data_IF_819941863926
#
_entry.id   IF_819941863926
#
_cell.length_a   1.000
_cell.length_b   1.000
_cell.length_c   1.000
_cell.angle_alpha   90.00
_cell.angle_beta   90.00
_cell.angle_gamma   90.00
#
_symmetry.space_group_name_H-M   'P 1'
#
loop_
_entity.id
_entity.type
_entity.pdbx_description
1 polymer ?
#
# COMPACT_ATOMS: atom_id res chain seq x y z
N UNK A 1 -3.21 -66.68 -30.48
CA UNK A 1 -4.00 -65.17 -30.34
C UNK A 1 -4.20 -65.03 -29.56
N UNK A 2 -4.83 -65.83 -28.42
CA UNK A 2 -5.27 -65.21 -26.77
C UNK A 2 -3.85 -64.57 -26.02
N UNK A 3 -2.61 -65.38 -26.22
CA UNK A 3 -1.50 -64.96 -25.56
C UNK A 3 -1.62 -63.44 -25.45
N UNK A 4 -1.17 -63.09 -26.87
CA UNK A 4 -0.75 -61.59 -26.92
C UNK A 4 -1.37 -60.65 -26.83
N UNK A 5 -3.00 -60.63 -27.18
CA UNK A 5 -4.32 -59.99 -26.55
C UNK A 5 -3.93 -59.89 -24.95
N UNK A 6 -4.18 -60.65 -24.01
CA UNK A 6 -4.22 -61.35 -22.75
C UNK A 6 -2.36 -60.15 -22.17
N UNK A 7 -1.19 -60.43 -23.01
CA UNK A 7 -0.06 -59.24 -22.81
C UNK A 7 -0.34 -57.95 -22.78
N UNK A 8 -0.71 -57.79 -23.94
CA UNK A 8 -1.37 -56.15 -24.42
C UNK A 8 -2.56 -55.38 -23.43
N UNK A 9 -3.29 -56.43 -23.00
CA UNK A 9 -4.23 -55.67 -21.72
C UNK A 9 -3.52 -55.70 -20.59
N UNK A 10 -2.75 -56.47 -19.81
CA UNK A 10 -1.90 -56.56 -18.59
C UNK A 10 -0.74 -55.07 -18.96
N UNK A 11 -0.15 -55.11 -19.96
CA UNK A 11 0.37 -53.59 -20.50
C UNK A 11 -0.68 -52.33 -20.03
N UNK A 12 -1.70 -52.54 -20.67
CA UNK A 12 -2.32 -51.41 -21.13
C UNK A 12 -2.49 -51.09 -19.25
N UNK A 13 -3.20 -52.10 -18.94
CA UNK A 13 -3.38 -51.74 -17.24
C UNK A 13 -2.53 -51.12 -16.33
N UNK A 14 -0.99 -52.53 -16.50
CA UNK A 14 -0.20 -51.45 -15.79
C UNK A 14 0.42 -50.29 -16.14
N UNK A 15 -0.09 -49.97 -17.41
CA UNK A 15 0.55 -48.54 -17.84
C UNK A 15 -0.47 -47.29 -17.18
N UNK A 16 -1.76 -47.74 -17.20
CA UNK A 16 -3.08 -46.79 -16.67
C UNK A 16 -2.76 -46.55 -15.60
N UNK A 17 -2.33 -47.79 -14.48
CA UNK A 17 -2.33 -47.49 -12.94
C UNK A 17 -0.98 -47.27 -12.58
N UNK A 18 0.08 -46.74 -13.52
CA UNK A 18 1.35 -46.31 -13.51
C UNK A 18 1.20 -44.70 -13.51
N UNK A 19 0.88 -44.50 -14.54
CA UNK A 19 0.58 -43.08 -15.10
C UNK A 19 -0.51 -42.58 -13.85
N UNK A 20 -2.06 -42.73 -13.38
CA UNK A 20 -2.42 -42.80 -12.28
C UNK A 20 -1.60 -42.37 -10.99
N UNK A 21 -0.83 -43.22 -10.70
CA UNK A 21 -0.31 -42.94 -8.83
C UNK A 21 1.01 -42.11 -9.56
N UNK A 22 1.61 -41.84 -10.84
CA UNK A 22 2.83 -40.75 -10.59
C UNK A 22 1.43 -39.49 -10.61
N UNK A 23 0.46 -39.42 -11.31
CA UNK A 23 -0.32 -37.99 -11.10
C UNK A 23 -0.81 -37.66 -9.72
N UNK A 24 -1.20 -39.07 -8.61
CA UNK A 24 -1.36 -38.58 -7.67
C UNK A 24 -0.09 -37.84 -6.64
N UNK A 25 0.40 -38.89 -7.38
CA UNK A 25 2.11 -38.27 -6.42
C UNK A 25 2.51 -36.67 -7.02
N UNK A 26 2.35 -35.96 -8.13
CA UNK A 26 2.55 -35.04 -8.56
C UNK A 26 1.36 -34.21 -7.69
N UNK A 27 0.38 -34.61 -7.54
CA UNK A 27 -1.03 -33.65 -6.85
C UNK A 27 -0.68 -33.59 -5.38
N UNK A 28 -0.01 -34.35 -4.79
CA UNK A 28 0.15 -34.16 -3.31
C UNK A 28 1.87 -33.33 -3.45
N UNK A 29 2.70 -33.83 -4.43
CA UNK A 29 4.01 -32.76 -4.30
C UNK A 29 3.31 -31.30 -4.33
N UNK A 30 2.47 -31.39 -5.13
CA UNK A 30 1.68 -29.97 -5.66
C UNK A 30 1.18 -28.88 -4.12
N UNK A 31 0.32 -30.19 -3.53
CA UNK A 31 0.02 -29.53 -1.90
C UNK A 31 1.34 -29.24 -0.92
N UNK A 32 2.41 -29.60 -1.02
CA UNK A 32 3.47 -29.56 -0.76
C UNK A 32 4.33 -27.92 -0.77
N UNK A 33 4.10 -27.75 -2.15
CA UNK A 33 4.52 -26.38 -2.22
C UNK A 33 3.43 -25.45 -1.51
N UNK A 34 3.47 -25.46 -0.18
CA UNK A 34 3.04 -24.71 0.63
C UNK A 34 3.90 -23.37 0.51
N UNK A 35 3.54 -22.70 -0.31
CA UNK A 35 3.93 -20.95 -0.40
C UNK A 35 4.91 -20.23 1.33
N UNK A 36 5.71 -20.33 1.06
CA UNK A 36 6.84 -19.87 2.17
C UNK A 36 5.75 -18.49 2.43
N UNK A 37 4.52 -18.43 3.61
CA UNK A 37 4.45 -17.09 3.22
C UNK A 37 5.44 -16.19 4.44
N UNK A 38 5.88 -15.05 3.54
CA UNK A 38 6.54 -14.18 4.08
C UNK A 38 6.03 -13.82 5.29
N UNK A 39 6.42 -13.82 6.34
CA UNK A 39 5.85 -12.87 8.12
C UNK A 39 5.98 -11.91 7.28
N UNK A 40 5.12 -10.71 8.04
CA UNK A 40 5.34 -9.36 7.83
C UNK A 40 6.92 -8.78 8.67
N UNK A 41 7.43 -7.84 7.80
CA UNK A 41 8.78 -7.97 8.90
C UNK A 41 8.93 -6.31 8.57
N UNK A 42 8.11 -5.65 9.75
CA UNK A 42 8.33 -4.20 10.04
C UNK A 42 9.50 -4.11 10.97
N UNK A 43 10.29 -2.64 10.75
CA UNK A 43 11.43 -2.71 11.18
C UNK A 43 10.95 -2.12 12.73
N UNK A 44 11.34 -2.45 14.22
CA UNK A 44 10.93 -1.96 15.23
C UNK A 44 9.73 -2.15 15.64
N UNK A 45 8.74 -3.20 15.26
CA UNK A 45 7.41 -3.64 15.49
C UNK A 45 7.37 -4.71 15.70
N UNK A 46 6.87 -5.11 16.98
CA UNK A 46 7.02 -7.01 17.37
C UNK A 46 5.56 -6.91 16.49
N UNK A 47 5.37 -8.32 16.40
CA UNK A 47 4.52 -9.08 16.14
C UNK A 47 3.37 -9.52 17.17
N UNK A 48 2.27 -9.49 17.21
CA UNK A 48 1.42 -10.02 18.44
C UNK A 48 1.35 -11.66 17.89
N UNK A 49 1.67 -12.20 18.69
CA UNK A 49 1.77 -14.04 18.58
C UNK A 49 0.41 -14.53 17.74
N UNK A 50 1.11 -15.65 17.15
CA UNK A 50 0.77 -15.89 16.00
C UNK A 50 0.68 -16.23 14.32
N UNK A 51 0.25 -16.55 13.42
CA UNK A 51 0.96 -16.84 11.98
C UNK A 51 0.04 -15.49 11.76
N UNK A 52 -0.94 -14.68 12.18
CA UNK A 52 -1.32 -13.65 11.32
C UNK A 52 -1.57 -12.46 12.43
N UNK A 53 -1.36 -10.99 12.53
CA UNK A 53 -1.72 -10.57 13.77
C UNK A 53 -1.98 -8.91 13.04
N UNK A 54 -2.49 -8.40 13.79
CA UNK A 54 -2.58 -6.63 14.25
C UNK A 54 -1.82 -5.58 14.47
N UNK A 55 -1.01 -4.99 14.10
CA UNK A 55 0.51 -4.14 14.46
C UNK A 55 -0.30 -2.78 14.84
N UNK A 56 -0.40 -2.46 16.23
CA UNK A 56 -0.46 -1.05 16.47
C UNK A 56 0.58 -0.10 16.42
N UNK A 57 1.12 0.55 15.25
CA UNK A 57 1.90 1.49 14.95
C UNK A 57 2.13 2.69 15.75
N UNK A 58 2.62 3.14 16.35
CA UNK A 58 3.26 4.53 17.28
C UNK A 58 4.26 5.42 16.35
N UNK A 59 3.92 6.39 16.74
CA UNK A 59 5.02 8.06 15.96
C UNK A 59 5.78 7.15 17.21
N UNK A 60 7.56 7.72 16.58
CA UNK A 60 8.23 7.60 17.87
C UNK A 60 8.89 8.99 18.27
N UNK A 61 8.47 10.34 17.74
CA UNK A 61 8.80 11.47 17.71
C UNK A 61 7.61 12.29 16.79
N UNK A 62 7.22 13.81 17.84
CA UNK A 62 6.11 14.08 17.15
C UNK A 62 6.99 15.75 17.26
N UNK A 63 6.75 16.45 16.32
CA UNK A 63 6.57 18.19 15.75
C UNK A 63 5.73 18.66 15.50
N UNK A 64 4.84 19.55 16.68
CA UNK A 64 3.39 19.85 16.37
C UNK A 64 2.58 18.51 16.28
N UNK A 65 1.95 18.63 15.43
CA UNK A 65 0.88 17.67 15.43
C UNK A 65 1.54 16.64 14.11
N UNK A 66 2.92 16.69 13.96
CA UNK A 66 3.32 15.33 13.02
C UNK A 66 3.89 14.59 13.71
N UNK A 67 3.49 13.93 13.67
CA UNK A 67 4.35 12.42 14.15
C UNK A 67 5.46 11.47 13.15
N UNK A 68 6.42 11.00 13.41
CA UNK A 68 7.43 10.51 12.96
C UNK A 68 7.80 9.46 13.18
N UNK A 69 8.21 8.03 12.28
CA UNK A 69 8.80 6.82 12.90
C UNK A 69 9.88 6.23 11.27
N UNK A 70 10.94 6.05 11.94
CA UNK A 70 11.87 5.45 10.76
C UNK A 70 11.38 3.96 10.80
N UNK A 71 11.84 3.46 9.45
CA UNK A 71 11.90 1.83 9.30
C UNK A 71 13.22 1.43 8.22
N UNK A 72 13.72 0.85 8.54
CA UNK A 72 14.63 0.22 7.53
C UNK A 72 13.91 -0.66 6.69
N UNK A 73 13.19 -1.27 6.54
CA UNK A 73 12.02 -2.02 5.81
C UNK A 73 10.35 -2.10 6.36
N UNK A 74 9.75 -1.97 5.66
CA UNK A 74 7.84 -2.29 5.87
C UNK A 74 7.27 -3.17 4.91
N UNK A 75 7.65 -4.38 5.28
CA UNK A 75 6.86 -5.75 5.01
C UNK A 75 5.99 -5.76 5.48
N UNK A 76 4.77 -5.53 4.83
CA UNK A 76 2.89 -6.28 5.42
C UNK A 76 2.58 -7.15 4.49
N UNK A 77 2.58 -8.35 4.94
CA UNK A 77 2.15 -9.72 4.29
C UNK A 77 0.33 -9.67 4.76
N UNK A 78 0.08 -10.64 3.96
CA UNK A 78 -0.96 -11.22 3.33
C UNK A 78 -1.55 -11.48 4.57
N UNK A 79 -3.00 -11.48 5.05
CA UNK A 79 -3.32 -11.48 6.49
C UNK A 79 -3.10 -10.92 7.34
N UNK A 80 -2.12 -10.20 7.23
CA UNK A 80 -1.80 -9.09 8.81
C UNK A 80 -2.55 -7.57 8.16
N UNK A 81 -2.25 -6.98 9.65
CA UNK A 81 -3.01 -5.30 9.86
C UNK A 81 -1.72 -4.87 10.10
N UNK A 82 -1.36 -3.45 9.55
CA UNK A 82 -1.31 -2.16 10.41
C UNK A 82 -1.68 -1.23 10.60
N UNK A 83 -2.54 -1.00 11.87
CA UNK A 83 -3.08 0.25 12.42
C UNK A 83 -1.82 1.48 12.72
N UNK A 84 -1.55 2.16 11.82
CA UNK A 84 -1.23 3.74 11.87
C UNK A 84 -2.18 4.47 13.20
N UNK A 85 -1.73 4.18 14.13
CA UNK A 85 -1.57 5.07 15.65
C UNK A 85 -1.72 6.50 15.39
N UNK A 86 -3.14 7.91 15.15
CA UNK A 86 -2.56 8.86 15.24
C UNK A 86 -2.32 9.79 16.58
N UNK A 87 -1.77 9.10 17.48
CA UNK A 87 -1.56 9.50 18.58
C UNK A 87 0.06 8.97 19.27
N UNK A 88 0.50 9.56 19.93
CA UNK A 88 2.02 9.25 20.54
C UNK A 88 1.74 8.30 22.10
N UNK A 89 2.48 7.40 21.83
CA UNK A 89 2.33 5.88 22.75
C UNK A 89 2.52 6.48 23.94
N UNK A 90 3.82 6.96 24.08
CA UNK A 90 4.29 7.81 25.42
C UNK A 90 3.85 8.80 26.16
N UNK A 91 3.36 9.92 25.34
CA UNK A 91 2.51 11.24 25.77
C UNK A 91 1.33 11.37 25.88
N UNK A 92 0.68 10.36 24.85
CA UNK A 92 -0.99 10.30 24.62
C UNK A 92 -1.12 11.64 23.68
N UNK A 93 0.32 12.71 23.06
CA UNK A 93 -0.38 13.82 22.12
C UNK A 93 -0.74 12.89 21.06
N UNK A 94 -2.15 13.98 20.63
CA UNK A 94 -3.15 13.73 19.31
C UNK A 94 -2.23 14.45 18.51
N UNK A 95 -1.92 13.42 16.82
CA UNK A 95 -0.91 14.21 15.52
C UNK A 95 -2.22 13.82 14.26
N UNK A 96 -2.26 15.09 13.68
CA UNK A 96 -3.06 14.68 12.89
C UNK A 96 -2.47 14.21 10.90
N UNK A 97 -0.53 14.15 11.38
CA UNK A 97 -0.28 13.86 10.28
C UNK A 97 1.08 12.38 10.61
N UNK A 98 1.05 11.38 10.02
CA UNK A 98 1.93 10.50 10.50
C UNK A 98 3.35 10.11 9.41
N UNK A 99 4.19 10.83 9.41
CA UNK A 99 5.36 10.02 8.44
C UNK A 99 6.04 9.13 8.82
N UNK A 100 6.21 7.88 7.75
CA UNK A 100 6.70 7.09 7.49
C UNK A 100 7.80 6.93 6.81
N UNK A 101 9.06 7.06 7.46
CA UNK A 101 10.30 6.96 6.86
C UNK A 101 10.49 5.53 6.62
N UNK A 102 10.73 5.01 5.33
CA UNK A 102 11.38 3.71 4.68
C UNK A 102 12.70 3.64 4.51
N UNK A 103 13.50 3.21 4.61
CA UNK A 103 14.87 3.31 3.55
C UNK A 103 14.79 1.88 2.42
N UNK A 104 14.40 0.91 2.57
CA UNK A 104 13.74 0.02 1.94
C UNK A 104 12.41 0.91 0.85
N UNK A 105 12.05 -0.19 -0.11
CA UNK A 105 10.84 -0.45 -0.53
C UNK A 105 9.83 -0.78 0.40
N UNK A 106 8.91 0.26 0.18
CA UNK A 106 7.56 -0.11 1.03
C UNK A 106 6.33 -1.45 0.63
N UNK A 107 6.14 -2.33 1.40
CA UNK A 107 5.59 -3.87 0.51
C UNK A 107 4.17 -3.84 1.44
N UNK A 108 3.14 -3.59 0.88
CA UNK A 108 1.80 -3.56 1.41
C UNK A 108 1.11 -4.73 0.62
N UNK A 109 1.26 -5.93 1.26
CA UNK A 109 0.62 -7.06 0.74
C UNK A 109 -1.07 -7.57 2.12
N UNK A 110 -0.98 -6.66 2.92
CA UNK A 110 -1.79 -6.76 4.07
C UNK A 110 -3.01 -5.72 4.33
N UNK A 111 -3.63 -5.11 5.04
CA UNK A 111 -4.54 -4.39 5.12
C UNK A 111 -3.48 -3.03 6.03
N UNK A 112 -3.62 -1.82 5.80
CA UNK A 112 -3.21 -1.10 6.35
C UNK A 112 -4.39 0.33 6.97
N UNK A 113 -5.05 0.23 8.41
CA UNK A 113 -5.64 1.60 8.62
C UNK A 113 -5.19 3.11 9.33
N UNK A 114 -5.52 3.70 8.93
CA UNK A 114 -5.48 4.90 10.14
C UNK A 114 -6.44 5.20 11.41
N UNK A 115 -5.94 5.21 12.72
CA UNK A 115 -6.74 5.11 13.77
C UNK A 115 -6.35 5.91 14.35
N UNK A 116 -7.51 6.43 15.57
CA UNK A 116 -6.81 7.07 16.54
C UNK A 116 -8.15 6.64 18.18
N UNK A 117 -7.52 6.39 18.96
CA UNK A 117 -8.64 5.98 20.28
C UNK A 117 -9.82 5.11 19.77
N UNK A 118 -8.91 3.73 19.22
CA UNK A 118 -9.96 2.36 18.41
C UNK A 118 -10.59 2.86 17.58
N UNK A 119 -10.93 3.82 17.02
CA UNK A 119 -11.56 4.42 15.72
C UNK A 119 -11.46 4.45 14.49
N UNK A 120 -11.93 4.24 13.46
CA UNK A 120 -11.07 5.26 11.83
C UNK A 120 -10.99 6.78 12.28
N UNK A 121 -9.43 6.37 11.61
CA UNK A 121 -9.26 8.53 11.92
C UNK A 121 -8.97 8.95 10.56
N UNK A 122 -9.52 10.41 10.36
CA UNK A 122 -9.26 10.73 9.23
C UNK A 122 -7.82 11.53 9.06
N UNK A 123 -7.05 10.89 9.47
CA UNK A 123 -5.71 11.82 9.55
C UNK A 123 -4.79 11.38 8.23
N UNK A 124 -3.82 11.95 7.82
CA UNK A 124 -2.67 11.74 6.86
C UNK A 124 -1.93 11.08 7.12
N UNK A 125 -1.91 9.48 6.94
CA UNK A 125 -0.70 8.67 6.60
C UNK A 125 0.41 9.03 5.32
N UNK A 126 1.33 9.33 5.56
CA UNK A 126 2.32 9.59 4.16
C UNK A 126 3.54 8.41 4.31
N UNK A 127 3.71 8.29 3.43
CA UNK A 127 4.48 7.44 2.68
C UNK A 127 6.06 7.90 2.71
N UNK A 128 7.58 8.20 3.05
CA UNK A 128 8.51 8.52 2.00
C UNK A 128 9.24 7.47 2.23
N UNK A 129 9.52 7.13 1.35
CA UNK A 129 11.36 5.63 0.68
C UNK A 129 11.71 6.06 -0.53
N UNK A 130 12.70 6.34 -0.66
CA UNK A 130 13.89 6.34 -1.94
C UNK A 130 13.53 5.49 -2.86
N UNK A 131 13.22 4.42 -2.46
CA UNK A 131 13.42 3.27 -3.25
C UNK A 131 11.50 2.33 -3.69
N UNK A 132 10.16 3.73 -3.45
CA UNK A 132 8.93 3.60 -3.70
C UNK A 132 8.42 2.74 -2.90
N UNK A 133 7.31 2.33 -3.42
CA UNK A 133 6.06 1.61 -2.46
C UNK A 133 5.27 0.67 -3.57
N UNK A 134 5.21 -0.82 -3.14
CA UNK A 134 4.07 -1.54 -3.92
C UNK A 134 3.04 -1.82 -2.90
N UNK A 135 1.97 -1.49 -3.17
CA UNK A 135 0.39 -2.13 -2.80
C UNK A 135 0.06 -2.93 -3.50
N UNK A 136 0.95 -4.58 -2.92
CA UNK A 136 0.37 -6.29 -3.53
C UNK A 136 -0.97 -6.19 -3.87
N UNK A 137 -1.30 -7.06 -4.55
CA UNK A 137 -3.24 -7.20 -5.48
C UNK A 137 -3.72 -7.53 -4.32
N UNK A 138 -3.04 -8.02 -2.97
CA UNK A 138 -4.25 -8.47 -1.87
C UNK A 138 -4.02 -7.39 -0.55
N UNK A 139 -3.23 -6.38 -0.92
CA UNK A 139 -2.97 -4.88 -0.44
C UNK A 139 -3.83 -4.01 -0.14
N UNK A 140 -4.44 -3.38 0.86
CA UNK A 140 -5.75 -2.89 1.31
C UNK A 140 -5.23 -1.59 1.98
N UNK A 141 -5.34 -0.17 1.71
CA UNK A 141 -4.89 1.10 2.39
C UNK A 141 -6.77 1.50 2.35
N UNK A 142 -6.86 1.70 3.76
CA UNK A 142 -8.06 1.99 4.05
C UNK A 142 -7.54 3.46 5.25
N UNK A 143 -7.53 4.23 4.97
CA UNK A 143 -7.07 5.57 5.23
C UNK A 143 -7.77 6.76 5.36
N UNK A 144 -7.02 8.16 6.63
CA UNK A 144 -8.04 9.41 6.41
C UNK A 144 -7.66 9.92 4.98
N UNK A 145 -6.33 10.24 4.64
CA UNK A 145 -5.81 10.48 3.54
C UNK A 145 -4.61 9.58 3.33
N UNK A 146 -4.04 9.72 2.16
CA UNK A 146 -2.90 9.40 1.68
C UNK A 146 -1.47 10.12 1.03
N UNK A 147 -0.42 10.06 1.54
CA UNK A 147 0.38 10.84 0.44
C UNK A 147 1.40 9.79 0.53
N UNK A 148 2.04 9.39 -0.74
CA UNK A 148 3.50 8.70 -0.91
C UNK A 148 4.36 9.47 -1.57
N UNK A 149 5.28 9.45 -1.21
CA UNK A 149 6.98 9.86 -1.64
C UNK A 149 7.83 8.91 -1.97
N UNK A 150 8.38 9.01 -3.16
CA UNK A 150 9.62 8.40 -3.84
C UNK A 150 10.67 8.80 -3.66
N UNK A 151 11.76 10.27 -3.10
CA UNK A 151 12.33 11.34 -3.79
C UNK A 151 14.09 11.03 -3.80
N UNK A 152 14.17 11.22 -4.28
CA UNK A 152 15.58 11.05 -4.76
C UNK A 152 16.34 10.22 -3.00
N UNK A 153 18.04 10.01 -2.80
CA UNK A 153 18.07 9.70 -1.89
C UNK A 153 18.79 10.59 -0.72
N UNK A 154 19.24 11.21 -1.31
CA UNK A 154 19.67 13.08 -0.97
C UNK A 154 18.35 13.61 -0.08
N UNK A 155 17.67 13.98 -0.57
CA UNK A 155 16.64 14.87 -0.27
C UNK A 155 15.49 13.39 0.70
N UNK A 156 15.82 12.50 0.27
CA UNK A 156 15.09 11.24 1.78
C UNK A 156 16.09 11.65 3.14
N UNK A 157 17.29 11.69 2.99
CA UNK A 157 18.44 11.68 3.81
C UNK A 157 18.59 13.08 4.38
N UNK A 158 18.02 14.35 3.54
CA UNK A 158 17.98 15.82 4.57
C UNK A 158 16.73 15.66 5.05
N UNK A 159 15.48 14.86 4.86
CA UNK A 159 14.14 15.09 5.61
C UNK A 159 14.50 14.10 6.50
N UNK A 160 15.03 12.94 6.68
CA UNK A 160 14.94 12.26 7.75
C UNK A 160 16.00 12.37 8.52
N UNK A 161 17.10 13.31 8.72
CA UNK A 161 17.90 13.94 9.63
C UNK A 161 17.46 15.20 9.84
N UNK A 162 16.83 16.12 9.44
CA UNK A 162 16.27 16.98 10.07
C UNK A 162 15.16 16.96 10.78
N UNK A 163 14.54 16.03 10.00
CA UNK A 163 13.03 15.83 11.37
C UNK A 163 13.54 14.44 12.32
N UNK A 164 14.06 13.77 12.65
CA UNK A 164 14.37 12.52 13.31
C UNK A 164 15.94 12.63 13.75
N UNK A 165 16.55 13.61 13.81
CA UNK A 165 18.41 13.88 13.81
C UNK A 165 18.96 12.99 13.11
N UNK A 166 20.40 13.19 13.70
CA UNK A 166 21.32 12.58 13.49
C UNK A 166 21.60 11.15 12.99
N UNK A 167 21.01 10.37 14.09
CA UNK A 167 21.25 8.74 14.30
C UNK A 167 20.32 8.24 13.23
N UNK A 168 18.94 8.83 12.90
CA UNK A 168 18.40 8.15 11.90
C UNK A 168 18.95 8.31 10.28
N UNK A 169 20.07 9.44 10.49
CA UNK A 169 20.28 10.33 9.31
C UNK A 169 21.68 9.07 8.95
N UNK A 170 21.73 9.02 9.77
CA UNK A 170 23.43 7.94 9.55
C UNK A 170 23.27 6.88 9.22
N UNK A 171 22.37 5.78 10.03
CA UNK A 171 21.57 4.58 9.59
C UNK A 171 20.86 4.41 8.13
N UNK A 172 19.95 5.28 7.62
CA UNK A 172 19.42 5.38 6.66
C UNK A 172 20.33 5.88 5.39
N UNK A 173 21.41 6.93 5.78
CA UNK A 173 22.57 6.56 4.68
C UNK A 173 23.55 5.45 4.47
N UNK A 174 23.42 4.78 5.07
CA UNK A 174 24.29 3.48 5.32
C UNK A 174 23.26 2.48 4.64
N UNK A 175 21.81 2.81 4.69
CA UNK A 175 21.21 1.43 4.00
C UNK A 175 20.45 2.02 2.46
N UNK A 176 21.13 2.94 2.71
CA UNK A 176 21.07 3.44 0.90
C UNK A 176 22.56 3.80 0.51
N UNK A 177 23.72 2.92 1.53
CA UNK A 177 24.97 3.07 0.05
C UNK A 177 25.41 4.26 0.40
N UNK A 178 25.01 5.37 0.76
CA UNK A 178 25.73 7.04 0.48
C UNK A 178 27.17 6.84 1.61
N UNK A 179 28.08 6.76 0.68
CA UNK A 179 29.66 6.79 1.83
C UNK A 179 29.53 8.15 2.71
N UNK A 180 29.22 8.99 2.50
CA UNK A 180 29.32 10.68 3.18
C UNK A 180 27.74 11.77 2.87
N UNK A 181 27.24 11.22 4.48
CA UNK A 181 26.01 12.16 4.96
C UNK A 181 26.64 13.90 4.62
N UNK A 182 27.89 14.27 4.71
CA UNK A 182 28.99 15.47 4.82
C UNK A 182 28.36 16.33 3.72
N UNK A 183 28.44 15.18 2.38
CA UNK A 183 27.94 15.88 0.96
C UNK A 183 27.33 16.08 0.75
N UNK A 184 25.54 15.62 1.57
CA UNK A 184 24.32 16.58 1.63
C UNK A 184 24.23 17.86 2.22
N UNK A 185 24.34 19.06 0.87
CA UNK A 185 23.79 20.22 1.70
C UNK A 185 23.11 20.04 2.55
N UNK A 186 22.92 20.73 4.04
CA UNK A 186 21.57 20.90 4.61
C UNK A 186 21.39 19.52 5.25
N UNK A 187 21.86 18.58 5.51
CA UNK A 187 21.81 17.53 6.34
C UNK A 187 21.80 17.68 7.47
N UNK A 188 20.61 17.43 8.29
CA UNK A 188 20.41 17.55 9.74
C UNK A 188 19.94 19.00 10.11
N UNK A 189 19.78 20.25 8.69
CA UNK A 189 19.77 20.79 9.21
C UNK A 189 18.04 21.25 9.68
N UNK A 190 17.65 22.27 10.71
CA UNK A 190 16.69 22.06 11.05
C UNK A 190 15.19 22.85 10.33
N UNK A 191 15.02 23.12 9.10
CA UNK A 191 14.43 22.92 7.86
C UNK A 191 13.47 22.06 7.34
N UNK A 192 12.60 21.78 8.81
CA UNK A 192 11.71 20.89 8.30
C UNK A 192 10.60 21.48 7.42
N UNK A 193 10.71 21.21 5.83
CA UNK A 193 9.16 21.66 5.76
C UNK A 193 9.08 20.53 4.32
N UNK A 194 7.71 19.29 5.07
CA UNK A 194 6.87 18.59 4.08
C UNK A 194 6.91 18.94 2.54
N UNK A 195 6.52 20.50 2.42
CA UNK A 195 6.50 21.65 0.50
C UNK A 195 8.25 20.85 0.41
N UNK A 196 8.93 20.84 1.00
CA UNK A 196 10.41 20.27 0.43
C UNK A 196 10.90 19.38 0.01
N UNK A 197 10.07 18.07 0.55
CA UNK A 197 10.39 16.61 0.29
C UNK A 197 8.97 16.56 -0.92
N UNK A 198 7.96 16.81 -0.75
CA UNK A 198 7.08 17.18 -1.80
C UNK A 198 7.35 17.19 -3.35
N UNK A 199 8.25 18.31 -3.04
CA UNK A 199 9.11 19.26 -4.34
C UNK A 199 10.29 18.56 -4.85
N UNK A 200 11.19 17.33 -4.22
CA UNK A 200 11.87 16.71 -4.59
C UNK A 200 11.94 16.11 -5.95
N UNK A 201 13.09 15.53 -6.22
CA UNK A 201 13.38 14.92 -7.37
C UNK A 201 12.42 13.42 -7.36
N UNK A 202 11.98 12.98 -7.88
CA UNK A 202 11.78 11.18 -7.56
C UNK A 202 11.71 10.25 -8.53
N UNK A 203 12.46 9.66 -7.56
CA UNK A 203 13.35 8.53 -8.23
C UNK A 203 13.11 6.79 -7.86
N UNK A 204 12.23 6.81 -6.98
CA UNK A 204 11.73 5.30 -6.77
C UNK A 204 10.04 5.48 -7.62
N UNK A 205 9.99 3.85 -7.95
CA UNK A 205 8.55 3.53 -8.32
C UNK A 205 7.41 3.16 -7.52
N UNK A 206 6.09 3.70 -7.46
CA UNK A 206 4.74 3.78 -6.76
C UNK A 206 3.83 2.63 -8.06
N UNK A 207 3.85 1.77 -6.88
CA UNK A 207 2.95 0.43 -7.80
C UNK A 207 2.03 0.17 -6.90
N UNK A 208 0.72 0.42 -7.86
CA UNK A 208 -0.47 0.00 -6.86
C UNK A 208 -1.16 -1.20 -7.62
N UNK A 209 -1.16 -2.01 -6.92
CA UNK A 209 -2.21 -3.63 -7.55
C UNK A 209 -3.07 -3.80 -6.86
N UNK A 210 -2.99 -3.37 -5.47
CA UNK A 210 -4.11 -3.61 -4.42
C UNK A 210 -5.20 -2.20 -4.75
N UNK A 211 -5.72 -2.28 -3.64
CA UNK A 211 -6.62 -1.52 -3.38
C UNK A 211 -6.31 0.07 -2.15
N UNK A 212 -6.95 1.20 -2.35
CA UNK A 212 -7.02 2.21 -2.00
C UNK A 212 -8.10 2.77 -1.79
N UNK A 213 -8.62 2.80 -0.42
CA UNK A 213 -10.23 3.61 0.10
C UNK A 213 -9.17 4.59 0.95
N UNK A 214 -9.40 6.25 0.39
CA UNK A 214 -9.32 7.39 1.41
C UNK A 214 -10.39 8.29 1.74
N UNK A 215 -10.55 8.56 3.03
CA UNK A 215 -12.04 9.51 2.94
C UNK A 215 -11.46 10.74 2.26
N UNK A 216 -10.24 11.50 2.25
CA UNK A 216 -9.92 12.65 1.75
C UNK A 216 -8.98 12.51 0.32
N UNK A 217 -7.88 12.96 0.78
CA UNK A 217 -7.02 12.94 -0.93
C UNK A 217 -6.05 11.85 -1.18
N UNK A 218 -5.79 11.44 -1.93
CA UNK A 218 -4.63 10.54 -2.31
C UNK A 218 -3.71 11.29 -3.42
N UNK A 219 -2.16 11.39 -2.56
CA UNK A 219 -1.02 12.14 -3.50
C UNK A 219 0.04 11.00 -3.31
N UNK A 220 -0.10 10.75 -4.74
CA UNK A 220 0.88 10.15 -5.12
C UNK A 220 2.47 10.94 -6.32
N UNK A 221 3.49 10.97 -5.74
CA UNK A 221 4.78 11.32 -6.38
C UNK A 221 5.67 10.66 -6.12
N UNK A 222 5.93 9.80 -7.54
CA UNK A 222 7.31 8.94 -7.70
C UNK A 222 7.52 8.67 -9.07
N UNK A 223 8.85 8.49 -9.56
CA UNK A 223 9.25 8.78 -10.96
C UNK A 223 8.03 8.29 -11.88
N UNK A 224 7.90 6.82 -11.58
CA UNK A 224 6.61 6.20 -12.60
C UNK A 224 5.91 5.84 -11.09
N UNK A 225 4.49 6.27 -11.62
CA UNK A 225 2.75 5.45 -10.96
C UNK A 225 2.30 4.65 -11.62
N UNK A 226 2.34 3.45 -11.37
CA UNK A 226 1.59 2.36 -12.06
C UNK A 226 0.39 1.90 -11.55
N UNK A 227 -0.78 1.94 -11.97
CA UNK A 227 -1.44 1.64 -10.98
C UNK A 227 -2.67 0.34 -11.96
N UNK A 228 -2.39 -0.62 -11.79
CA UNK A 228 -2.87 -1.98 -12.02
C UNK A 228 -2.15 -2.46 -13.09
N UNK A 229 -2.71 -3.81 -13.65
CA UNK A 229 -2.27 -4.56 -14.43
C UNK A 229 -3.49 -4.90 -15.63
N UNK A 230 -2.95 -4.61 -16.79
CA UNK A 230 -4.31 -5.25 -17.60
C UNK A 230 -4.32 -7.09 -17.33
N UNK A 231 -5.19 -7.86 -17.39
CA UNK A 231 -5.99 -8.47 -17.56
C UNK A 231 -5.93 -9.40 -15.81
N UNK A 232 -4.92 -8.80 -14.70
CA UNK A 232 -5.23 -9.26 -13.29
C UNK A 232 -7.43 -8.87 -12.96
N UNK A 233 -7.26 -10.15 -12.46
CA UNK A 233 -8.57 -10.40 -11.41
C UNK A 233 -9.14 -9.76 -10.68
N UNK A 234 -7.74 -9.64 -9.40
CA UNK A 234 -7.83 -8.65 -8.53
C UNK A 234 -7.81 -6.94 -9.17
N UNK A 235 -8.50 -6.47 -9.95
CA UNK A 235 -8.10 -4.76 -10.24
C UNK A 235 -7.75 -3.62 -8.88
N UNK A 236 -6.54 -3.88 -9.22
CA UNK A 236 -6.17 -2.30 -8.50
C UNK A 236 -7.10 -0.99 -9.00
N UNK A 237 -7.38 -0.43 -7.69
CA UNK A 237 -8.21 0.49 -7.63
C UNK A 237 -8.05 1.70 -6.72
N UNK A 238 -8.20 2.73 -6.71
CA UNK A 238 -8.11 4.07 -5.82
C UNK A 238 -9.44 4.77 -5.88
N UNK A 239 -9.79 4.61 -4.32
CA UNK A 239 -11.53 5.63 -4.31
C UNK A 239 -10.57 6.75 -3.08
N UNK A 240 -10.71 7.85 -3.66
CA UNK A 240 -10.41 8.98 -2.73
C UNK A 240 -11.83 10.07 -2.52
N UNK A 241 -12.02 10.37 -1.68
CA UNK A 241 -12.86 11.93 -1.29
C UNK A 241 -14.21 10.94 -0.89
N UNK A 242 -14.25 9.84 -0.47
CA UNK A 242 -15.61 9.10 0.05
C UNK A 242 -15.61 9.49 1.34
N UNK A 243 -15.25 10.43 2.16
CA UNK A 243 -15.67 11.00 3.48
C UNK A 243 -15.55 12.21 3.30
N UNK A 244 -15.63 13.33 2.02
CA UNK A 244 -15.51 14.39 2.50
C UNK A 244 -16.94 15.16 3.02
N UNK A 245 -16.49 16.10 3.92
CA UNK A 245 -17.04 16.97 5.34
C UNK A 245 -18.26 17.23 4.40
N UNK A 246 -19.23 16.94 3.23
CA UNK A 246 -20.32 17.37 2.94
C UNK A 246 -21.28 16.76 2.84
N UNK A 247 -21.26 15.58 3.08
CA UNK A 247 -22.68 14.40 3.77
C UNK A 247 -22.75 14.80 5.36
N UNK A 248 -23.16 16.03 5.93
CA UNK A 248 -23.79 16.26 7.28
C UNK A 248 -24.68 15.42 7.27
N UNK A 249 -25.60 14.76 7.47
CA UNK A 249 -26.50 14.23 8.47
C UNK A 249 -25.92 13.82 9.53
N UNK A 250 -26.99 14.15 10.60
CA UNK A 250 -26.36 14.17 12.51
C UNK A 250 -26.47 13.09 12.84
N UNK A 251 -25.58 12.08 11.84
CA UNK A 251 -25.42 10.85 12.52
C UNK A 251 -23.63 10.42 12.38
N UNK A 252 -22.72 10.60 13.34
CA UNK A 252 -21.40 10.20 13.25
C UNK A 252 -21.18 8.86 12.95
N UNK A 253 -20.82 8.37 11.69
CA UNK A 253 -20.03 7.46 11.30
C UNK A 253 -19.36 7.51 9.72
N UNK A 254 -18.02 7.27 9.62
CA UNK A 254 -17.32 7.25 8.02
C UNK A 254 -17.52 6.10 7.52
N UNK A 255 -19.15 5.77 7.57
CA UNK A 255 -19.95 4.04 6.64
C UNK A 255 -21.16 5.29 6.23
N UNK A 256 -21.00 5.94 5.35
CA UNK A 256 -22.25 6.50 4.98
C UNK A 256 -23.04 5.73 3.72
N UNK A 257 -24.14 5.22 4.42
CA UNK A 257 -25.54 4.81 3.53
C UNK A 257 -25.36 6.04 2.95
N UNK A 258 -26.15 6.11 1.60
CA UNK A 258 -26.19 6.94 0.65
C UNK A 258 -27.82 6.98 1.00
N UNK A 259 -28.23 8.20 1.43
CA UNK A 259 -29.33 8.12 2.17
C UNK A 259 -30.03 9.08 1.39
N UNK A 260 -29.54 10.02 0.76
CA UNK A 260 -30.21 10.50 -0.81
C UNK A 260 -29.37 10.75 -2.00
N UNK A 261 -30.32 10.83 -3.42
CA UNK A 261 -29.87 11.02 -4.11
C UNK A 261 -28.97 11.91 -4.27
N UNK A 262 -28.58 13.40 -3.75
CA UNK A 262 -28.09 14.15 -3.55
C UNK A 262 -26.13 13.75 -3.55
N UNK A 263 -26.15 13.19 -2.24
CA UNK A 263 -25.13 12.11 -1.76
C UNK A 263 -24.80 11.41 -2.28
N UNK A 264 -25.31 10.62 -3.98
CA UNK A 264 -25.07 10.07 -4.52
C UNK A 264 -24.51 10.56 -6.03
N UNK A 265 -25.17 11.73 -5.98
CA UNK A 265 -24.87 12.84 -6.86
C UNK A 265 -23.06 13.64 -6.67
N UNK A 266 -23.33 13.45 -5.58
CA UNK A 266 -21.53 14.26 -4.99
C UNK A 266 -20.69 13.06 -5.15
N UNK A 267 -21.26 11.87 -4.91
CA UNK A 267 -19.69 10.80 -5.15
C UNK A 267 -19.68 10.26 -6.04
N UNK A 268 -20.95 10.53 -7.39
CA UNK A 268 -20.90 10.17 -8.68
C UNK A 268 -19.78 11.43 -9.55
N UNK A 269 -20.10 12.73 -8.65
CA UNK A 269 -19.20 13.61 -9.15
C UNK A 269 -17.74 13.70 -8.79
N UNK A 270 -17.63 13.21 -7.24
CA UNK A 270 -16.54 13.00 -7.46
C UNK A 270 -15.55 11.79 -7.74
N UNK A 271 -16.31 11.01 -8.07
CA UNK A 271 -15.10 10.09 -8.49
C UNK A 271 -15.75 10.01 -10.44
N UNK A 272 -16.28 10.84 -10.71
CA UNK A 272 -16.42 11.12 -12.38
C UNK A 272 -15.52 12.60 -12.67
N UNK A 273 -15.27 13.31 -11.94
CA UNK A 273 -14.71 14.91 -11.89
C UNK A 273 -13.46 15.11 -12.07
N UNK A 274 -12.77 14.37 -12.89
CA UNK A 274 -11.41 14.33 -13.27
C UNK A 274 -11.14 15.37 -13.79
N UNK A 275 -10.47 16.46 -14.14
CA UNK A 275 -10.38 17.54 -15.07
C UNK A 275 -10.01 17.13 -16.58
N UNK A 276 -10.78 16.12 -16.99
CA UNK A 276 -10.41 15.67 -18.16
C UNK A 276 -10.71 16.82 -19.53
N UNK A 277 -9.31 17.65 -19.48
CA UNK A 277 -9.45 18.18 -20.75
C UNK A 277 -9.31 17.99 -21.99
N UNK A 278 -9.70 16.47 -22.19
CA UNK A 278 -10.24 16.02 -23.45
C UNK A 278 -10.40 14.61 -23.74
N UNK A 279 -11.58 14.25 -23.58
CA UNK A 279 -12.19 13.14 -23.61
C UNK A 279 -13.38 12.75 -23.96
N UNK A 280 -13.74 12.65 -25.18
CA UNK A 280 -15.51 12.68 -25.73
C UNK A 280 -15.86 11.50 -25.66
N UNK A 281 -16.54 11.17 -24.52
CA UNK A 281 -17.86 10.39 -24.30
C UNK A 281 -17.43 9.50 -23.19
N UNK A 282 -18.56 9.15 -22.70
CA UNK A 282 -18.98 8.30 -21.54
C UNK A 282 -20.42 7.53 -22.12
N UNK A 283 -20.20 6.41 -22.20
CA UNK A 283 -20.86 5.12 -22.56
C UNK A 283 -21.03 4.35 -21.20
N UNK A 284 -22.60 4.12 -21.33
CA UNK A 284 -22.93 2.70 -20.55
C UNK A 284 -22.75 1.04 -21.02
N UNK A 285 -22.14 0.20 -21.25
CA UNK A 285 -22.32 -1.13 -21.52
C UNK A 285 -22.49 -2.22 -20.41
N UNK A 286 -23.09 -2.72 -20.92
CA UNK A 286 -23.30 -3.86 -19.73
C UNK A 286 -23.39 -3.64 -18.57
N UNK A 287 -23.65 -2.70 -17.98
CA UNK A 287 -23.41 -2.12 -16.67
C UNK A 287 -21.84 -1.29 -16.04
N UNK A 288 -21.16 -1.33 -16.90
CA UNK A 288 -19.41 -0.81 -17.30
C UNK A 288 -19.63 0.64 -17.58
N UNK A 289 -18.85 1.70 -17.09
CA UNK A 289 -18.74 2.59 -17.64
C UNK A 289 -17.42 2.77 -18.25
N UNK A 290 -17.25 3.22 -20.11
CA UNK A 290 -16.16 2.95 -20.83
C UNK A 290 -16.13 4.79 -20.93
N UNK A 291 -15.08 5.24 -21.42
CA UNK A 291 -14.60 6.04 -21.93
C UNK A 291 -13.85 5.83 -23.31
N UNK A 292 -14.46 6.43 -24.31
CA UNK A 292 -13.38 5.93 -25.57
C UNK A 292 -14.13 7.52 -26.91
N UNK A 293 -12.91 8.00 -26.81
CA UNK A 293 -12.80 8.90 -27.63
C UNK A 293 -12.88 8.95 -29.37
N UNK A 294 -13.86 8.84 -30.09
CA UNK A 294 -14.37 8.51 -31.00
C UNK A 294 -13.24 9.30 -32.26
N UNK A 295 -13.01 9.30 -33.43
CA UNK A 295 -12.42 9.96 -34.22
C UNK A 295 -12.94 9.68 -35.41
N UNK A 296 -13.65 10.44 -36.43
CA UNK A 296 -13.96 10.50 -37.62
C UNK A 296 -13.13 10.44 -38.80
#
# INVERSE_FOLDING_TARGET
MEYMILKSLITKLFNKKLTASVLGIIFLLQQTMVLSVLASDITGITKPGGEHGSFDIHPEFNKGDIGFRHYYQFNLDQGDIANLIFKMQQSGVNIEQFVNLVDKTININGIINTMRDNNFYGGRAIFVSPNGMVVGASGVLNVGSLTAIAPAPNDYLRFAGATMGQGVLNDAANNLGVSSVIDIPGAGSFEDNMTRIEAADQKGDINIQGKIIARNDVSLKGKNIIIGQEGSINKAGIVAGVGANNITNNHGNADQILTTNKQAENLFNALVNNDVVSGKGFGNENGKITIAAQSF
#
